data_IF_682846914110
#
_entry.id   IF_682846914110
#
_cell.length_a   1.000
_cell.length_b   1.000
_cell.length_c   1.000
_cell.angle_alpha   90.00
_cell.angle_beta   90.00
_cell.angle_gamma   90.00
#
_symmetry.space_group_name_H-M   'P 1'
#
loop_
_entity.id
_entity.type
_entity.pdbx_description
1 polymer ?
#
# COMPACT_ATOMS: atom_id res chain seq x y z
N UNK A 1 -21.53 11.05 -0.73
CA UNK A 1 -21.55 10.18 -0.01
C UNK A 1 -20.59 9.35 0.08
N UNK A 2 -19.64 9.18 0.82
CA UNK A 2 -18.41 8.36 0.84
C UNK A 2 -18.74 6.33 -0.15
N UNK A 3 -17.95 6.47 -1.23
CA UNK A 3 -17.99 5.47 -1.60
C UNK A 3 -17.18 4.17 -0.87
N UNK A 4 -17.83 3.15 -0.84
CA UNK A 4 -17.71 2.18 0.34
C UNK A 4 -16.38 1.11 0.13
N UNK A 5 -15.16 1.17 0.53
CA UNK A 5 -13.72 0.89 0.66
C UNK A 5 -13.46 -0.03 1.33
N UNK A 6 -12.79 -1.15 1.09
CA UNK A 6 -12.02 -2.15 2.24
C UNK A 6 -10.39 -1.82 2.36
N UNK A 7 -10.21 -1.73 3.32
CA UNK A 7 -8.43 -1.38 4.09
C UNK A 7 -7.96 -2.98 4.37
N UNK A 8 -6.60 -3.12 3.77
CA UNK A 8 -5.80 -3.90 4.31
C UNK A 8 -5.05 -3.55 5.05
N UNK A 9 -4.38 -3.77 6.08
CA UNK A 9 -3.34 -3.45 7.07
C UNK A 9 -2.65 -4.45 7.62
N UNK A 10 -1.32 -4.14 7.44
CA UNK A 10 -0.18 -5.08 7.50
C UNK A 10 0.14 -4.69 8.86
N UNK A 11 -1.03 -4.74 10.11
CA UNK A 11 -0.04 -4.11 11.20
C UNK A 11 1.06 -4.89 11.70
N UNK A 12 1.74 -6.34 11.31
CA UNK A 12 3.13 -6.65 11.86
C UNK A 12 3.94 -6.65 10.71
N UNK A 13 3.79 -5.94 10.09
CA UNK A 13 4.90 -5.87 9.05
C UNK A 13 5.34 -7.14 8.34
N UNK A 14 4.72 -7.89 8.62
CA UNK A 14 4.96 -9.58 8.02
C UNK A 14 4.78 -9.98 6.62
N UNK A 15 4.04 -8.95 5.68
CA UNK A 15 3.66 -9.55 4.53
C UNK A 15 4.79 -9.58 3.81
N UNK A 16 4.91 -10.24 2.25
CA UNK A 16 5.98 -10.37 1.37
C UNK A 16 4.65 -9.65 -0.06
N UNK A 17 5.37 -9.08 -0.88
CA UNK A 17 4.93 -8.61 -1.91
C UNK A 17 3.86 -9.82 -2.91
N UNK A 18 4.41 -10.78 -2.72
CA UNK A 18 3.40 -11.60 -3.44
C UNK A 18 2.35 -12.08 -3.02
N UNK A 19 2.54 -12.14 -1.42
CA UNK A 19 1.02 -12.67 -0.52
C UNK A 19 0.46 -11.14 -0.73
N UNK A 20 0.61 -10.12 -0.73
CA UNK A 20 0.06 -8.89 -1.20
C UNK A 20 -0.69 -8.77 -2.19
N UNK A 21 0.03 -9.10 -3.31
CA UNK A 21 -0.88 -9.12 -4.83
C UNK A 21 -1.15 -10.00 -5.01
N UNK A 22 -1.66 -11.17 -4.50
CA UNK A 22 -2.71 -12.79 -4.58
C UNK A 22 -3.81 -12.25 -3.69
N UNK A 23 -3.63 -11.62 -2.18
CA UNK A 23 -4.51 -11.03 -1.75
C UNK A 23 -5.50 -9.80 -2.49
N UNK A 24 -5.36 -8.75 -2.76
CA UNK A 24 -5.84 -8.08 -3.49
C UNK A 24 -6.39 -8.27 -4.89
N UNK A 25 -5.25 -8.75 -5.66
CA UNK A 25 -6.26 -9.37 -6.80
C UNK A 25 -7.57 -10.62 -6.63
N UNK A 26 -7.50 -11.10 -5.70
CA UNK A 26 -8.58 -11.81 -5.37
C UNK A 26 -9.65 -11.19 -5.01
N UNK A 27 -9.81 -10.47 -4.35
CA UNK A 27 -10.84 -9.44 -3.65
C UNK A 27 -11.07 -8.27 -4.67
N UNK A 28 -9.90 -7.52 -5.38
CA UNK A 28 -10.52 -6.82 -6.31
C UNK A 28 -11.46 -7.33 -7.75
N UNK A 29 -11.06 -8.47 -7.93
CA UNK A 29 -11.98 -9.45 -9.24
C UNK A 29 -13.24 -9.61 -8.36
N UNK A 30 -13.17 -9.97 -6.92
CA UNK A 30 -14.82 -10.16 -6.30
C UNK A 30 -15.71 -9.24 -5.90
N UNK A 31 -15.11 -8.03 -5.94
CA UNK A 31 -15.68 -6.34 -5.16
C UNK A 31 -15.64 -5.75 -5.75
N UNK A 32 -16.57 -4.48 -6.29
CA UNK A 32 -16.45 -3.75 -7.15
C UNK A 32 -16.68 -2.44 -5.81
N UNK A 33 -15.69 -2.12 -5.23
CA UNK A 33 -15.47 -1.05 -3.90
C UNK A 33 -13.73 -0.71 -4.04
N UNK A 34 -13.47 0.18 -3.50
CA UNK A 34 -12.39 1.19 -3.53
C UNK A 34 -11.55 0.09 -2.77
N UNK A 35 -10.51 -0.22 -2.96
CA UNK A 35 -9.67 -0.08 -1.77
C UNK A 35 -8.24 0.03 -1.77
N UNK A 36 -7.70 0.45 -0.44
CA UNK A 36 -6.48 0.64 0.39
C UNK A 36 -5.61 -0.24 1.01
N UNK A 37 -4.57 0.11 1.23
CA UNK A 37 -3.45 -0.75 2.00
C UNK A 37 -3.06 0.48 3.13
N UNK A 38 -2.57 -0.09 4.03
CA UNK A 38 -1.60 0.22 4.91
C UNK A 38 -0.33 -0.84 4.96
N UNK A 39 0.98 -0.34 5.21
CA UNK A 39 1.79 -1.26 5.20
C UNK A 39 2.95 -0.59 6.46
N UNK A 40 3.32 -1.27 7.73
CA UNK A 40 4.26 -1.30 8.67
C UNK A 40 5.13 -1.60 7.89
N UNK A 41 6.66 -1.49 8.29
CA UNK A 41 8.06 -1.45 7.64
C UNK A 41 9.01 -2.53 8.77
N UNK A 42 8.41 -3.44 9.27
CA UNK A 42 8.80 -4.38 10.32
C UNK A 42 10.12 -5.13 9.99
N UNK A 43 9.94 -5.36 8.25
CA UNK A 43 10.98 -6.13 7.89
C UNK A 43 11.86 -5.45 6.82
N UNK A 44 11.29 -3.93 6.69
CA UNK A 44 11.69 -2.83 5.43
C UNK A 44 11.07 -3.25 4.09
N UNK A 45 10.08 -4.31 4.13
CA UNK A 45 9.30 -4.33 2.95
C UNK A 45 7.73 -3.27 2.44
N UNK A 46 7.81 -1.89 2.98
CA UNK A 46 6.44 -1.53 3.35
C UNK A 46 6.28 -0.97 1.92
N UNK A 47 7.79 -0.33 1.30
CA UNK A 47 7.69 -0.22 -0.11
C UNK A 47 7.36 -1.13 -1.34
N UNK A 48 7.81 -2.35 -1.10
CA UNK A 48 7.52 -3.36 -1.55
C UNK A 48 6.19 -3.47 -2.14
N UNK A 49 5.88 -3.71 -0.70
CA UNK A 49 4.63 -4.29 -0.57
C UNK A 49 3.64 -2.83 -1.32
N UNK A 50 3.60 -2.30 -0.94
CA UNK A 50 2.75 -0.91 -1.52
C UNK A 50 2.68 -1.18 -2.95
N UNK A 51 3.67 -1.31 -3.25
CA UNK A 51 4.02 -1.39 -5.33
C UNK A 51 3.58 -2.26 -5.66
N UNK A 52 3.28 -3.58 -4.60
CA UNK A 52 2.41 -4.70 -5.35
C UNK A 52 1.07 -4.75 -5.04
N UNK A 53 0.74 -3.82 -3.95
CA UNK A 53 -0.50 -3.47 -3.41
C UNK A 53 -1.24 -2.67 -5.24
N UNK A 54 -0.44 -1.79 -5.20
CA UNK A 54 -0.92 -0.54 -6.50
C UNK A 54 -0.94 -1.78 -7.60
N UNK A 55 -0.05 -2.49 -8.17
CA UNK A 55 -0.29 -3.53 -9.29
C UNK A 55 -0.97 -4.44 -8.95
N UNK A 56 -1.76 -4.42 -8.02
CA UNK A 56 -3.45 -5.27 -7.86
C UNK A 56 -4.63 -4.82 -7.94
N UNK A 57 -4.04 -3.14 -8.35
CA UNK A 57 -5.39 -2.44 -8.31
C UNK A 57 -6.10 -1.45 -6.88
N UNK A 58 -5.16 -1.58 -6.35
CA UNK A 58 -5.51 -0.72 -5.31
C UNK A 58 -5.47 0.69 -5.50
N UNK A 59 -6.62 1.34 -4.56
CA UNK A 59 -6.86 2.91 -4.97
C UNK A 59 -5.98 3.90 -4.28
N UNK A 60 -6.07 3.67 -2.69
CA UNK A 60 -5.35 4.07 -1.38
C UNK A 60 -3.92 3.59 -0.92
N UNK A 61 -3.19 4.30 -0.69
CA UNK A 61 -1.82 3.67 0.20
C UNK A 61 -1.26 4.83 1.38
N UNK A 62 -1.72 4.12 2.05
CA UNK A 62 -1.44 5.02 3.75
C UNK A 62 0.16 5.06 3.66
N UNK A 63 1.12 6.39 3.70
CA UNK A 63 2.05 6.56 3.79
C UNK A 63 2.21 7.56 5.18
N UNK A 64 3.77 7.62 6.08
CA UNK A 64 3.74 8.84 6.77
C UNK A 64 5.32 9.43 6.47
N UNK A 65 4.94 10.76 7.05
CA UNK A 65 6.62 11.24 6.69
C UNK A 65 7.68 10.63 7.43
N UNK A 66 8.80 10.50 7.32
CA UNK A 66 9.88 10.18 7.40
C UNK A 66 9.66 8.32 8.07
N UNK A 67 8.51 7.44 7.52
CA UNK A 67 7.80 6.72 8.18
C UNK A 67 7.56 6.68 9.54
N UNK A 68 7.22 7.55 10.53
CA UNK A 68 6.92 7.60 11.41
C UNK A 68 5.67 6.73 11.43
N UNK A 69 5.83 5.70 12.92
CA UNK A 69 4.53 5.06 13.19
C UNK A 69 5.13 3.87 14.86
N UNK A 70 4.29 3.03 14.58
CA UNK A 70 5.37 2.35 15.40
C UNK A 70 5.86 1.21 15.33
N UNK A 71 6.73 0.89 15.90
CA UNK A 71 8.07 -0.12 15.90
C UNK A 71 8.46 0.31 15.01
N UNK A 72 9.70 -0.25 13.70
CA UNK A 72 10.00 -0.08 12.85
C UNK A 72 9.90 1.24 11.66
N UNK A 73 8.40 1.51 12.06
CA UNK A 73 8.02 2.75 11.18
C UNK A 73 6.93 2.17 10.21
N UNK A 74 6.46 3.13 9.11
CA UNK A 74 5.34 2.60 8.20
C UNK A 74 6.36 3.04 6.65
N UNK A 75 5.58 3.09 5.97
CA UNK A 75 5.70 3.33 4.13
C UNK A 75 6.26 4.58 4.21
N UNK A 76 7.68 5.02 4.09
CA UNK A 76 7.94 6.41 3.61
C UNK A 76 7.00 7.37 2.86
N UNK A 77 6.75 8.12 2.76
CA UNK A 77 6.17 9.13 1.98
C UNK A 77 7.25 9.86 1.01
N UNK A 78 8.51 9.58 1.36
CA UNK A 78 9.01 10.60 0.54
C UNK A 78 9.85 9.54 -0.31
N UNK A 79 10.11 8.14 -0.40
CA UNK A 79 10.14 6.90 -0.48
C UNK A 79 9.12 6.69 -1.73
N UNK A 80 7.92 6.76 -1.63
CA UNK A 80 6.89 6.13 -2.59
C UNK A 80 6.88 7.66 -3.42
N UNK A 81 6.79 8.90 -2.98
CA UNK A 81 6.58 10.02 -3.95
C UNK A 81 7.39 9.97 -4.91
N UNK A 82 9.17 9.57 -4.77
CA UNK A 82 10.12 9.71 -5.25
C UNK A 82 9.83 8.62 -6.03
N UNK A 83 9.35 7.65 -6.58
CA UNK A 83 9.24 6.15 -7.00
C UNK A 83 8.17 6.89 -8.13
N UNK A 84 6.86 7.09 -7.69
CA UNK A 84 5.75 7.80 -8.65
C UNK A 84 6.51 8.74 -9.42
N UNK A 85 7.03 9.93 -9.05
CA UNK A 85 7.58 11.08 -9.65
C UNK A 85 9.08 10.17 -10.57
N UNK A 86 9.72 9.24 -10.41
CA UNK A 86 10.34 8.37 -11.22
C UNK A 86 10.11 8.06 -12.21
N UNK A 87 8.66 7.14 -11.84
CA UNK A 87 7.70 6.33 -13.16
C UNK A 87 6.84 7.28 -14.12
N UNK A 88 6.61 8.60 -13.97
CA UNK A 88 5.01 9.52 -14.35
C UNK A 88 4.37 9.05 -13.97
N UNK A 89 3.85 8.39 -12.42
CA UNK A 89 2.47 7.74 -12.21
C UNK A 89 1.83 9.42 -11.46
N UNK A 90 0.98 9.81 -11.88
CA UNK A 90 0.16 11.08 -11.39
C UNK A 90 -1.20 10.29 -10.78
N UNK A 91 -1.46 9.25 -10.56
CA UNK A 91 -2.82 8.27 -9.85
C UNK A 91 -1.90 8.84 -8.15
N UNK A 92 -1.56 9.41 -7.68
CA UNK A 92 -1.74 9.37 -6.35
C UNK A 92 -1.31 10.87 -6.27
N UNK A 93 -2.26 12.01 -5.90
CA UNK A 93 -1.37 13.05 -6.07
C UNK A 93 -1.98 13.74 -4.28
#
# INVERSE_FOLDING_TARGET
>A
RGSPGIYFADSNGSLFPDRINCLYKKYTRQYKVSFGFHAHDNLGLAQANALAAVNAGVHFIDASLAGMGKGTGNLKTEFFIAYLHANNIKKYN
#
